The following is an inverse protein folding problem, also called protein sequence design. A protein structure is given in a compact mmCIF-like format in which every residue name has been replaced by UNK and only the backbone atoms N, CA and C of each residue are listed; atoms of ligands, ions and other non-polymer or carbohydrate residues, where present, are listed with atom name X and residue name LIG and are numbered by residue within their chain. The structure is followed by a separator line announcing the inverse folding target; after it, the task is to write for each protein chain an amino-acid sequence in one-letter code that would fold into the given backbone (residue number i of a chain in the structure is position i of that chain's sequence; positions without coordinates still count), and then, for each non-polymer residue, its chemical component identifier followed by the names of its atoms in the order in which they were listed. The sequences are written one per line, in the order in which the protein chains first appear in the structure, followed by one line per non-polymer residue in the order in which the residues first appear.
data_IF_054714207605
#
_entry.id   IF_054714207605
#
_cell.length_a   1.000
_cell.length_b   1.000
_cell.length_c   1.000
_cell.angle_alpha   90.00
_cell.angle_beta   90.00
_cell.angle_gamma   90.00
#
_symmetry.space_group_name_H-M   'P 1'
#
loop_
_entity.id
_entity.type
_entity.pdbx_description
1 polymer ?
#
# COMPACT_ATOMS: atom_id res chain seq x y z
N UNK A 1 -2.15 -10.58 -11.60
CA UNK A 1 -3.57 -11.06 -11.91
C UNK A 1 -4.61 -9.47 -11.74
N UNK A 2 -4.69 -9.42 -10.55
CA UNK A 2 -5.47 -8.08 -10.44
C UNK A 2 -5.02 -6.76 -11.14
N UNK A 3 -2.83 -6.80 -11.16
CA UNK A 3 -2.61 -5.32 -11.57
C UNK A 3 -2.94 -5.27 -13.39
N UNK A 4 -2.99 -6.17 -13.75
CA UNK A 4 -3.17 -5.85 -15.51
C UNK A 4 -4.65 -6.08 -16.13
N UNK A 5 -5.36 -6.26 -14.75
CA UNK A 5 -6.69 -5.73 -15.24
C UNK A 5 -7.25 -4.65 -14.72
N UNK A 6 -6.33 -3.61 -13.81
CA UNK A 6 -6.33 -2.18 -13.63
C UNK A 6 -5.77 -1.64 -14.70
N UNK A 7 -4.79 -2.15 -14.75
CA UNK A 7 -3.85 -1.22 -16.04
C UNK A 7 -5.08 -1.12 -17.26
N UNK A 8 -5.58 -2.04 -17.71
CA UNK A 8 -6.08 -2.49 -18.80
C UNK A 8 -7.34 -1.26 -18.92
N UNK A 9 -7.77 -1.13 -18.00
CA UNK A 9 -9.07 -0.07 -17.18
C UNK A 9 -8.35 1.24 -17.06
N UNK A 10 -7.10 1.89 -17.34
CA UNK A 10 -6.58 2.78 -17.86
C UNK A 10 -6.08 3.89 -15.85
N UNK A 11 -6.35 2.43 -15.49
CA UNK A 11 -5.90 3.11 -14.08
C UNK A 11 -4.87 1.93 -13.71
N UNK A 12 -3.51 3.59 -12.82
CA UNK A 12 -2.68 2.77 -12.01
C UNK A 12 -2.97 1.40 -10.59
N UNK A 13 -2.55 0.38 -10.70
CA UNK A 13 -2.54 -0.21 -9.71
C UNK A 13 -1.65 -0.17 -8.45
N UNK A 14 -1.75 0.74 -7.66
CA UNK A 14 -0.96 0.68 -6.58
C UNK A 14 -0.89 -0.22 -5.74
N UNK A 15 -1.72 -0.94 -5.14
CA UNK A 15 -1.28 -2.19 -4.66
C UNK A 15 -2.58 -3.01 -4.19
N UNK A 16 -1.89 -3.97 -3.06
CA UNK A 16 -3.63 -4.53 -2.15
C UNK A 16 -2.92 -4.97 -1.32
N UNK A 17 -4.15 -4.93 0.01
CA UNK A 17 -4.19 -5.94 1.40
C UNK A 17 -5.20 -6.73 1.09
N UNK A 18 -4.40 -8.07 1.99
CA UNK A 18 -5.31 -9.29 2.31
C UNK A 18 -5.46 -9.28 4.07
N UNK A 19 -6.79 -9.48 4.33
CA UNK A 19 -6.96 -9.24 5.47
C UNK A 19 -7.84 -9.98 6.34
N UNK A 20 -7.29 -11.01 6.62
CA UNK A 20 -8.21 -12.00 7.21
C UNK A 20 -9.00 -12.20 8.70
N UNK A 21 -10.18 -12.17 8.58
CA UNK A 21 -11.04 -11.51 10.01
C UNK A 21 -12.30 -12.65 10.29
N UNK A 22 -11.11 -13.63 11.04
CA UNK A 22 -12.18 -14.94 10.93
C UNK A 22 -12.54 -15.60 9.98
N UNK A 23 -13.74 -16.10 9.60
CA UNK A 23 -14.58 -16.72 8.69
C UNK A 23 -14.67 -16.09 7.49
N UNK A 24 -14.45 -14.61 7.51
CA UNK A 24 -14.10 -13.38 6.69
C UNK A 24 -12.90 -12.82 6.22
N UNK A 25 -13.10 -12.66 4.70
CA UNK A 25 -11.58 -12.13 4.35
C UNK A 25 -11.92 -10.72 3.67
N UNK A 26 -10.74 -9.89 3.92
CA UNK A 26 -10.66 -8.30 3.06
C UNK A 26 -9.88 -8.27 2.12
N UNK A 27 -10.29 -8.02 0.72
CA UNK A 27 -9.32 -7.61 0.11
C UNK A 27 -9.85 -6.37 -0.51
N UNK A 28 -8.47 -5.80 -0.91
CA UNK A 28 -8.50 -3.97 -0.57
C UNK A 28 -7.93 -4.03 -1.76
N UNK A 29 -8.14 -3.36 -2.63
CA UNK A 29 -7.28 -2.90 -3.64
C UNK A 29 -7.38 -1.45 -3.91
N UNK A 30 -5.86 -0.84 -4.02
CA UNK A 30 -5.83 0.64 -4.25
C UNK A 30 -5.62 0.89 -6.03
N UNK A 31 -6.05 1.44 -6.49
CA UNK A 31 -6.14 2.25 -7.94
C UNK A 31 -5.88 3.77 -7.73
N UNK A 32 -5.34 4.26 -8.60
CA UNK A 32 -5.02 5.60 -8.39
C UNK A 32 -4.71 5.84 -9.93
N UNK A 33 -4.80 7.59 -10.40
CA UNK A 33 -5.45 8.01 -11.83
C UNK A 33 -4.58 9.76 -11.15
N UNK A 34 -3.99 10.16 -12.34
CA UNK A 34 -3.55 11.40 -12.26
C UNK A 34 -4.51 12.35 -12.37
N UNK A 35 -5.88 12.18 -12.89
CA UNK A 35 -6.56 13.00 -12.71
C UNK A 35 -7.57 12.59 -11.24
N UNK A 36 -7.53 11.69 -10.58
CA UNK A 36 -8.18 11.31 -9.54
C UNK A 36 -9.13 10.43 -9.55
N UNK A 37 -9.62 9.17 -8.69
CA UNK A 37 -10.62 8.71 -8.76
C UNK A 37 -11.81 9.07 -7.51
N UNK A 38 -12.74 8.94 -8.90
CA UNK A 38 -14.33 8.66 -8.17
C UNK A 38 -15.02 7.35 -7.93
N UNK A 39 -16.19 7.24 -7.36
CA UNK A 39 -17.04 5.81 -7.05
C UNK A 39 -17.25 5.27 -8.03
N UNK A 40 -17.88 6.13 -9.03
CA UNK A 40 -18.18 5.07 -9.97
C UNK A 40 -16.84 4.23 -10.74
N UNK A 41 -15.62 5.22 -11.21
CA UNK A 41 -14.36 4.15 -11.00
C UNK A 41 -13.83 2.98 -10.07
N UNK A 42 -14.37 3.37 -9.06
CA UNK A 42 -13.34 1.78 -8.16
C UNK A 42 -15.15 1.27 -8.55
N UNK A 43 -16.25 1.36 -8.65
CA UNK A 43 -17.05 0.36 -8.88
C UNK A 43 -16.73 -0.24 -10.03
N UNK A 44 -16.36 0.15 -10.98
CA UNK A 44 -16.17 -0.18 -12.54
C UNK A 44 -15.12 -1.23 -12.22
N UNK A 45 -14.04 -0.50 -11.55
CA UNK A 45 -12.95 -1.71 -11.75
C UNK A 45 -13.40 -2.73 -10.23
N UNK A 46 -13.99 -2.87 -9.95
CA UNK A 46 -14.73 -3.82 -8.69
C UNK A 46 -15.06 -4.74 -9.37
N UNK A 47 -16.37 -4.34 -10.96
CA UNK A 47 -16.88 -5.36 -11.23
C UNK A 47 -15.89 -6.13 -12.07
N UNK A 48 -14.48 -5.51 -12.61
CA UNK A 48 -13.86 -6.52 -13.74
C UNK A 48 -13.17 -7.28 -12.54
N UNK A 49 -12.74 -6.47 -11.81
CA UNK A 49 -12.00 -7.78 -11.12
C UNK A 49 -12.72 -8.97 -9.88
N UNK A 50 -13.66 -8.99 -9.80
CA UNK A 50 -14.51 -10.00 -9.03
C UNK A 50 -15.22 -10.74 -10.42
N UNK A 51 -15.33 -10.52 -11.56
CA UNK A 51 -15.38 -11.40 -12.70
C UNK A 51 -13.79 -12.15 -12.80
N UNK A 52 -13.36 -11.95 -12.71
CA UNK A 52 -11.59 -12.49 -12.83
C UNK A 52 -11.18 -13.61 -11.62
N UNK A 53 -11.80 -12.92 -10.66
CA UNK A 53 -11.83 -14.04 -8.82
C UNK A 53 -13.04 -14.81 -9.40
N UNK A 54 -13.77 -14.74 -9.79
CA UNK A 54 -14.64 -15.69 -9.90
C UNK A 54 -14.24 -16.95 -11.05
N UNK A 55 -13.23 -16.17 -11.83
CA UNK A 55 -13.05 -17.45 -12.68
C UNK A 55 -11.83 -18.39 -12.78
N UNK A 56 -10.84 -16.99 -11.57
CA UNK A 56 -9.59 -18.00 -11.17
C UNK A 56 -9.75 -18.85 -9.86
N UNK A 57 -10.67 -18.35 -9.04
CA UNK A 57 -10.92 -18.17 -7.77
C UNK A 57 -9.93 -19.23 -7.01
N UNK A 58 -8.67 -17.81 -6.85
CA UNK A 58 -7.73 -17.80 -5.55
C UNK A 58 -7.74 -17.87 -4.29
N UNK A 59 -8.84 -17.86 -3.86
CA UNK A 59 -9.14 -17.15 -2.59
C UNK A 59 -10.23 -18.45 -2.55
N UNK A 60 -10.38 -19.67 -1.52
CA UNK A 60 -10.63 -20.71 -0.76
C UNK A 60 -12.14 -20.44 0.12
N UNK A 61 -11.45 -19.19 0.97
CA UNK A 61 -12.53 -18.69 1.92
C UNK A 61 -13.63 -17.44 1.32
N UNK A 62 -14.85 -16.93 1.87
CA UNK A 62 -15.41 -16.33 1.42
C UNK A 62 -14.64 -14.64 2.08
N UNK A 63 -14.67 -13.46 0.71
CA UNK A 63 -13.96 -12.67 0.97
C UNK A 63 -15.28 -11.31 0.81
N UNK A 64 -14.64 -10.02 1.15
CA UNK A 64 -15.64 -9.02 0.37
C UNK A 64 -13.94 -8.35 -0.22
N UNK A 65 -14.84 -7.28 -1.57
CA UNK A 65 -13.39 -7.21 -2.33
C UNK A 65 -13.54 -5.77 -2.11
N UNK A 66 -12.85 -4.43 -1.88
CA UNK A 66 -12.72 -3.44 -1.57
C UNK A 66 -12.08 -2.85 -2.31
N UNK A 67 -12.62 -1.53 -3.26
CA UNK A 67 -11.91 -0.51 -4.21
C UNK A 67 -11.51 0.17 -3.96
N UNK A 68 -10.72 0.68 -3.62
CA UNK A 68 -10.52 2.34 -3.19
C UNK A 68 -9.36 3.01 -3.94
N UNK A 69 -9.26 4.26 -3.44
CA UNK A 69 -8.02 5.36 -3.75
C UNK A 69 -7.30 4.92 -2.59
N UNK A 70 -6.31 5.24 -2.58
CA UNK A 70 -4.61 5.04 -1.32
C UNK A 70 -4.78 6.12 -0.93
N UNK A 71 -5.77 7.88 -1.12
CA UNK A 71 -5.44 8.71 -0.66
C UNK A 71 -4.49 9.36 0.00
N UNK A 72 -4.38 10.23 0.89
CA UNK A 72 -3.34 11.26 1.56
C UNK A 72 -2.35 10.55 2.23
N UNK A 73 -2.99 9.86 3.09
CA UNK A 73 -1.97 8.48 3.81
C UNK A 73 -1.79 7.93 3.47
N UNK A 74 -1.64 7.38 1.98
CA UNK A 74 -1.43 6.46 0.99
C UNK A 74 -0.09 5.12 1.43
N UNK A 75 -0.74 3.92 2.06
CA UNK A 75 0.39 2.93 1.88
C UNK A 75 1.44 2.79 0.97
N UNK A 76 2.60 2.64 1.30
CA UNK A 76 3.71 2.21 0.18
C UNK A 76 3.75 0.62 0.31
N UNK A 77 4.03 0.45 -0.86
CA UNK A 77 4.42 -0.78 -1.06
C UNK A 77 6.03 -1.36 -1.73
N UNK A 78 5.67 -0.61 -2.71
CA UNK A 78 7.10 -0.72 -3.55
C UNK A 78 7.98 0.29 -3.41
N UNK A 79 9.81 -0.28 -3.64
CA UNK A 79 10.57 0.38 -3.47
C UNK A 79 10.34 1.65 -4.17
N UNK A 80 9.62 1.53 -5.63
CA UNK A 80 9.97 2.94 -6.36
C UNK A 80 8.63 3.66 -5.80
N UNK A 81 7.28 3.44 -5.02
CA UNK A 81 6.53 3.91 -4.45
C UNK A 81 7.57 4.99 -3.21
N UNK A 82 8.35 4.17 -2.10
CA UNK A 82 8.97 4.83 -1.79
C UNK A 82 9.66 6.60 -2.00
N UNK A 83 10.69 5.86 -2.98
CA UNK A 83 11.34 6.77 -3.68
C UNK A 83 10.79 8.22 -3.80
N UNK A 84 9.54 7.72 -4.71
CA UNK A 84 8.55 9.21 -5.15
C UNK A 84 7.89 9.74 -3.84
N UNK A 85 8.07 9.47 -2.55
CA UNK A 85 8.02 10.04 -1.82
C UNK A 85 8.98 10.29 -0.41
N UNK A 86 10.23 10.35 -1.15
CA UNK A 86 11.35 10.88 -0.17
C UNK A 86 11.29 12.53 0.09
N UNK A 87 11.51 12.35 1.17
CA UNK A 87 11.30 13.42 2.05
C UNK A 87 10.00 13.73 2.52
N UNK A 88 9.16 12.72 2.79
CA UNK A 88 7.93 12.43 3.53
C UNK A 88 8.02 11.96 4.74
N UNK A 89 6.92 12.23 5.64
CA UNK A 89 7.07 11.50 6.85
C UNK A 89 6.46 11.02 6.81
N UNK A 90 6.92 9.16 7.02
CA UNK A 90 5.79 8.09 7.02
C UNK A 90 6.10 7.30 8.49
N UNK A 91 4.77 6.63 8.32
CA UNK A 91 4.97 5.50 9.32
C UNK A 91 4.89 4.18 9.31
N UNK A 92 6.08 3.23 9.70
CA UNK A 92 6.25 2.09 9.46
C UNK A 92 5.99 1.38 10.53
N UNK A 93 4.98 -0.16 10.35
CA UNK A 93 5.45 -0.84 11.35
C UNK A 93 6.19 -2.55 10.77
N UNK A 94 6.81 -3.12 11.56
CA UNK A 94 7.77 -4.11 10.78
C UNK A 94 6.91 -5.26 11.20
N UNK A 95 7.65 -6.25 10.74
CA UNK A 95 6.90 -7.71 11.20
C UNK A 95 7.94 -8.40 12.09
N UNK A 96 8.50 -7.98 12.61
CA UNK A 96 9.33 -8.48 13.96
C UNK A 96 10.13 -7.44 14.40
N UNK A 97 10.59 -7.03 15.74
CA UNK A 97 11.18 -6.11 16.13
C UNK A 97 12.67 -5.80 15.51
N UNK A 98 13.18 -4.78 15.32
CA UNK A 98 14.47 -4.27 14.94
C UNK A 98 14.97 -3.10 16.01
N UNK A 99 15.95 -3.58 16.69
CA UNK A 99 16.66 -2.33 17.45
C UNK A 99 15.83 -2.33 18.53
N UNK A 100 14.75 -3.38 18.99
CA UNK A 100 13.80 -3.49 20.06
C UNK A 100 12.01 -2.84 19.94
N UNK A 101 12.33 -2.35 18.62
CA UNK A 101 10.77 -1.31 18.00
C UNK A 101 10.21 -2.06 16.67
N UNK A 102 9.39 -2.40 16.84
CA UNK A 102 8.36 -2.31 15.55
C UNK A 102 7.88 -1.24 14.74
N UNK A 103 7.65 -0.38 15.77
CA UNK A 103 6.90 1.01 15.24
C UNK A 103 7.61 2.13 14.82
N UNK A 104 8.27 2.46 13.64
CA UNK A 104 9.04 3.78 13.20
C UNK A 104 8.30 5.13 12.23
N UNK A 105 8.34 6.16 12.91
CA UNK A 105 7.48 7.16 12.64
C UNK A 105 8.80 8.54 12.01
N UNK A 106 8.76 9.01 10.93
CA UNK A 106 10.26 9.85 10.71
C UNK A 106 10.32 10.31 9.02
N UNK A 107 11.26 10.90 8.99
CA UNK A 107 11.38 10.95 7.51
C UNK A 107 12.12 10.38 6.69
N UNK A 108 11.32 9.83 5.39
CA UNK A 108 12.16 9.21 4.50
C UNK A 108 13.05 9.75 3.98
N UNK A 109 14.47 9.39 3.97
CA UNK A 109 15.31 10.20 3.79
C UNK A 109 15.39 9.52 1.98
N UNK A 110 15.18 8.09 1.80
CA UNK A 110 15.73 7.85 0.31
C UNK A 110 16.04 5.97 0.68
N UNK A 111 16.74 5.24 -0.73
CA UNK A 111 16.25 3.72 -0.22
C UNK A 111 18.08 3.76 -0.43
N UNK A 112 18.66 2.74 0.35
CA UNK A 112 19.74 2.29 -0.11
C UNK A 112 19.47 0.95 -0.22
N UNK A 113 19.76 0.18 -1.66
CA UNK A 113 19.60 -1.16 -2.23
C UNK A 113 18.37 -1.75 -2.15
N UNK A 114 17.89 -2.42 -1.31
CA UNK A 114 16.99 -2.91 -1.20
C UNK A 114 16.02 -2.44 0.40
N UNK A 115 16.65 -1.45 1.32
CA UNK A 115 16.50 -1.00 2.47
C UNK A 115 15.71 0.59 2.34
N UNK A 116 14.88 0.63 3.27
CA UNK A 116 14.52 2.05 3.16
C UNK A 116 15.75 2.92 3.98
N UNK A 117 15.42 3.95 4.13
CA UNK A 117 16.51 5.19 4.87
C UNK A 117 15.84 5.89 5.78
N UNK A 118 15.66 5.61 6.71
CA UNK A 118 14.31 6.74 7.71
C UNK A 118 15.26 7.68 8.48
N UNK A 119 15.31 9.08 8.87
CA UNK A 119 15.21 9.36 10.30
C UNK A 119 14.18 9.79 10.90
N UNK A 120 15.05 9.23 12.32
CA UNK A 120 13.72 9.50 13.31
C UNK A 120 14.46 10.02 14.53
N UNK A 121 14.45 10.84 15.23
CA UNK A 121 15.34 11.79 16.60
C UNK A 121 16.88 11.71 16.00
N UNK A 122 17.08 12.13 14.93
CA UNK A 122 18.22 12.25 14.45
C UNK A 122 19.15 10.80 14.42
N UNK A 123 18.90 10.21 14.63
CA UNK A 123 19.25 8.73 14.26
C UNK A 123 18.97 8.20 12.44
N UNK A 124 19.77 7.83 11.34
CA UNK A 124 19.38 7.18 10.55
C UNK A 124 18.75 5.24 10.49
N UNK A 125 18.20 5.22 10.21
CA UNK A 125 17.35 3.38 10.56
C UNK A 125 17.64 2.97 8.69
N UNK A 126 18.05 1.86 8.31
CA UNK A 126 18.22 1.00 7.45
C UNK A 126 17.17 -0.17 7.48
N UNK A 127 16.30 0.42 7.19
CA UNK A 127 15.21 -0.95 7.65
C UNK A 127 14.74 -1.66 5.99
N UNK A 128 15.18 -3.18 6.26
CA UNK A 128 14.94 -3.45 4.74
C UNK A 128 13.39 -3.77 4.40
N UNK A 129 13.01 -4.07 3.24
CA UNK A 129 11.99 -3.91 2.21
C UNK A 129 10.77 -4.72 3.38
N UNK A 130 11.44 -5.87 3.30
CA UNK A 130 11.11 -7.08 3.31
C UNK A 130 10.54 -7.32 4.44
N UNK A 131 11.08 -6.47 5.79
CA UNK A 131 10.81 -6.68 7.33
C UNK A 131 9.36 -6.17 7.50
N UNK A 132 8.88 -5.29 6.23
CA UNK A 132 7.84 -4.29 6.72
C UNK A 132 6.53 -4.46 6.51
N UNK A 133 6.01 -4.57 7.22
CA UNK A 133 4.58 -5.59 7.46
C UNK A 133 3.25 -4.00 7.03
N UNK A 134 3.65 -3.24 7.27
CA UNK A 134 3.02 -1.74 6.61
C UNK A 134 3.56 -0.60 6.88
N UNK A 135 3.23 0.11 5.89
CA UNK A 135 4.09 1.73 6.00
C UNK A 135 3.21 2.78 5.45
N UNK A 136 2.92 3.61 5.90
CA UNK A 136 2.16 4.57 4.96
C UNK A 136 2.43 6.08 5.36
N UNK A 137 2.29 7.37 4.43
CA UNK A 137 2.68 8.43 4.23
C UNK A 137 1.56 9.07 5.34
N UNK A 138 2.56 10.25 6.34
CA UNK A 138 1.08 10.75 7.22
C UNK A 138 1.54 12.05 6.66
N UNK A 139 0.23 12.67 6.17
CA UNK A 139 -0.25 14.17 5.72
C UNK A 139 0.67 14.78 6.53
N UNK A 140 1.19 15.96 5.93
CA UNK A 140 1.47 17.32 6.76
C UNK A 140 0.49 18.49 5.80
N UNK A 141 0.35 19.05 6.90
CA UNK A 141 -1.07 20.30 6.86
C UNK A 141 -0.35 21.03 7.26
N UNK A 142 -0.41 21.99 6.73
CA UNK A 142 0.24 24.09 6.97
C UNK A 142 -1.04 24.54 7.46
N UNK A 143 -0.72 25.24 8.73
CA UNK A 143 -1.48 26.11 9.23
C UNK A 143 -2.15 27.12 8.42
#
# INVERSE_FOLDING_TARGET
MIGPVVESMGFVYWGLEFSAQGRHSLLRVFIDHEDGINVDHCASVSRQISSVLDVEDPISQEYTLEVSSPGMDRPLFTLEQYVAYTGHIIDVRLRMPFDGRRKFKGQLVGIEEQDIVMRVDDHEYLLPIELIDKANVVPQFKD
#
